data_IF_194854474155
#
_entry.id   IF_194854474155
#
_cell.length_a   1.000
_cell.length_b   1.000
_cell.length_c   1.000
_cell.angle_alpha   90.00
_cell.angle_beta   90.00
_cell.angle_gamma   90.00
#
_symmetry.space_group_name_H-M   'P 1'
#
loop_
_entity.id
_entity.type
_entity.pdbx_description
1 polymer ?
#
# COMPACT_ATOMS: atom_id res chain seq x y z
N UNK A 1 -33.72 47.55 74.93
CA UNK A 1 -34.55 47.13 74.22
C UNK A 1 -34.10 45.91 73.26
N UNK A 2 -34.21 44.59 73.67
CA UNK A 2 -34.84 43.50 73.43
C UNK A 2 -35.61 43.53 72.53
N UNK A 3 -35.44 41.68 72.33
CA UNK A 3 -35.53 40.19 71.65
C UNK A 3 -35.18 39.86 70.17
N UNK A 4 -34.59 38.86 70.46
CA UNK A 4 -35.13 37.22 70.82
C UNK A 4 -35.29 37.08 68.66
N UNK A 5 -34.55 36.35 67.74
CA UNK A 5 -35.36 35.31 67.21
C UNK A 5 -33.64 34.27 67.59
N UNK A 6 -33.76 33.11 67.61
CA UNK A 6 -34.88 31.86 67.55
C UNK A 6 -34.27 31.03 66.78
N UNK A 7 -33.58 29.68 66.61
CA UNK A 7 -32.62 28.70 66.34
C UNK A 7 -33.90 28.34 64.62
N UNK A 8 -33.09 28.48 63.59
CA UNK A 8 -33.03 27.49 62.56
C UNK A 8 -32.07 25.93 62.58
N UNK A 9 -32.71 25.06 62.55
CA UNK A 9 -32.20 23.86 62.76
C UNK A 9 -31.17 23.45 61.21
N UNK A 10 -30.10 23.06 62.07
CA UNK A 10 -28.97 22.49 60.73
C UNK A 10 -29.59 21.51 60.39
N UNK A 11 -29.91 21.50 58.61
CA UNK A 11 -30.21 20.63 57.58
C UNK A 11 -28.67 19.45 57.53
N UNK A 12 -29.06 18.38 57.92
CA UNK A 12 -27.82 17.33 57.79
C UNK A 12 -27.64 17.37 56.50
N UNK A 13 -26.63 17.39 55.60
CA UNK A 13 -26.38 17.03 54.50
C UNK A 13 -25.79 15.84 55.04
N UNK A 14 -26.67 14.56 54.72
CA UNK A 14 -26.41 13.00 54.84
C UNK A 14 -25.01 13.39 53.47
N UNK A 15 -23.90 13.10 54.44
CA UNK A 15 -22.31 12.75 52.97
C UNK A 15 -23.13 10.77 52.50
N UNK A 16 -23.89 10.87 51.31
CA UNK A 16 -23.60 9.36 50.80
C UNK A 16 -22.51 9.01 50.82
N UNK A 17 -21.36 7.80 50.55
CA UNK A 17 -20.48 7.92 50.67
C UNK A 17 -20.33 7.44 49.47
N UNK A 18 -20.03 8.08 48.50
CA UNK A 18 -19.42 7.82 46.88
C UNK A 18 -18.57 6.75 46.93
N UNK A 19 -19.13 5.37 47.48
CA UNK A 19 -18.01 3.97 47.79
C UNK A 19 -17.34 3.78 46.09
N UNK A 20 -16.04 4.11 46.45
CA UNK A 20 -15.23 4.01 45.36
C UNK A 20 -15.58 2.76 44.20
N UNK A 21 -15.84 3.03 42.99
CA UNK A 21 -16.26 1.88 41.86
C UNK A 21 -14.67 2.08 41.55
N UNK A 22 -13.79 1.10 42.49
CA UNK A 22 -12.18 0.60 41.91
C UNK A 22 -12.71 -0.05 40.64
N UNK A 23 -12.02 0.71 39.64
CA UNK A 23 -12.05 -0.12 38.31
C UNK A 23 -11.00 -1.17 38.38
N UNK A 24 -11.57 -1.99 38.70
CA UNK A 24 -10.69 -3.26 38.44
C UNK A 24 -10.45 -3.54 37.10
N UNK A 25 -8.63 -2.63 37.09
CA UNK A 25 -8.14 -3.01 35.97
C UNK A 25 -8.27 -4.64 35.31
N UNK A 26 -8.12 -5.02 34.28
CA UNK A 26 -8.33 -6.18 33.61
C UNK A 26 -7.30 -7.16 34.61
N UNK A 27 -7.73 -8.28 35.34
CA UNK A 27 -7.03 -9.30 36.09
C UNK A 27 -6.16 -9.88 35.03
N UNK A 28 -5.36 -10.01 35.66
CA UNK A 28 -3.74 -10.91 34.85
C UNK A 28 -4.32 -12.08 34.55
N UNK A 29 -5.12 -12.91 34.71
CA UNK A 29 -5.96 -13.91 34.23
C UNK A 29 -6.99 -13.82 33.25
N UNK A 30 -7.87 -12.08 32.71
CA UNK A 30 -8.25 -12.50 31.38
C UNK A 30 -7.51 -11.98 30.53
N UNK A 31 -6.08 -11.50 30.70
CA UNK A 31 -5.47 -11.52 29.37
C UNK A 31 -5.46 -12.99 29.01
N UNK A 32 -4.70 -14.00 29.61
CA UNK A 32 -3.88 -15.28 29.30
C UNK A 32 -5.25 -15.83 28.62
N UNK A 33 -6.39 -15.88 29.44
CA UNK A 33 -7.59 -16.35 28.80
C UNK A 33 -8.18 -16.32 27.24
N UNK A 34 -7.73 -14.57 27.30
CA UNK A 34 -8.27 -14.44 25.80
C UNK A 34 -7.31 -14.88 24.68
N UNK A 35 -5.28 -15.00 25.58
CA UNK A 35 -4.24 -15.31 24.66
C UNK A 35 -4.90 -16.94 23.83
N UNK A 36 -5.12 -17.26 25.44
CA UNK A 36 -5.15 -19.03 25.03
C UNK A 36 -6.55 -19.24 23.81
N UNK A 37 -7.69 -18.29 23.87
CA UNK A 37 -8.82 -18.41 23.27
C UNK A 37 -8.53 -17.79 22.00
N UNK A 38 -8.13 -16.87 21.31
CA UNK A 38 -8.03 -16.35 20.64
C UNK A 38 -6.92 -16.55 19.26
N UNK A 39 -5.80 -16.62 20.00
CA UNK A 39 -4.44 -17.12 19.33
C UNK A 39 -4.04 -18.19 18.56
N UNK A 40 -4.77 -19.61 19.10
CA UNK A 40 -4.78 -20.87 18.63
C UNK A 40 -5.79 -21.03 17.51
N UNK A 41 -6.78 -20.73 17.34
CA UNK A 41 -7.47 -20.35 15.67
C UNK A 41 -6.91 -19.44 14.95
N UNK A 42 -6.38 -17.98 15.46
CA UNK A 42 -5.80 -17.69 14.39
C UNK A 42 -4.16 -18.04 13.74
N UNK A 43 -3.72 -19.10 14.82
CA UNK A 43 -2.87 -19.25 14.02
C UNK A 43 -2.70 -20.08 12.96
N UNK A 44 -3.81 -21.10 13.85
CA UNK A 44 -3.57 -22.37 12.91
C UNK A 44 -4.85 -21.96 11.76
N UNK A 45 -5.59 -20.86 11.49
CA UNK A 45 -5.95 -20.24 9.99
C UNK A 45 -4.67 -19.62 9.16
N UNK A 46 -3.81 -19.05 9.93
CA UNK A 46 -2.81 -18.12 9.58
C UNK A 46 -1.67 -19.47 9.01
N UNK A 47 -1.58 -20.36 9.34
CA UNK A 47 -0.59 -21.74 9.07
C UNK A 47 -1.43 -22.16 7.83
N UNK A 48 -2.83 -22.92 8.21
CA UNK A 48 -3.26 -23.20 6.94
C UNK A 48 -3.19 -22.63 5.75
N UNK A 49 -3.51 -21.28 5.93
CA UNK A 49 -4.10 -20.46 4.43
C UNK A 49 -2.34 -19.83 4.25
N UNK A 50 -1.44 -19.82 4.98
CA UNK A 50 -0.52 -19.08 4.54
C UNK A 50 0.96 -19.15 4.42
N UNK A 51 1.05 -20.40 5.65
CA UNK A 51 2.86 -20.62 5.91
C UNK A 51 2.63 -22.20 4.76
N UNK A 52 1.22 -23.12 4.88
CA UNK A 52 1.63 -23.87 4.40
C UNK A 52 1.26 -24.05 3.20
N UNK A 53 0.35 -22.98 2.01
CA UNK A 53 0.84 -22.60 0.39
C UNK A 53 2.02 -21.97 0.14
N UNK A 54 2.48 -21.83 1.04
CA UNK A 54 4.18 -21.27 0.84
C UNK A 54 4.81 -22.24 0.72
N UNK A 55 5.33 -22.90 2.10
CA UNK A 55 5.93 -24.62 1.62
C UNK A 55 5.64 -25.24 0.88
N UNK A 56 4.08 -25.57 0.32
CA UNK A 56 4.11 -26.45 -0.32
C UNK A 56 4.45 -25.79 -2.61
N UNK A 57 4.29 -24.27 -2.36
CA UNK A 57 4.46 -24.34 -4.01
C UNK A 57 6.35 -23.77 -3.45
N UNK A 58 7.57 -24.00 -2.43
CA UNK A 58 8.53 -24.29 -2.26
C UNK A 58 8.33 -25.63 -3.03
N UNK A 59 8.22 -27.16 -2.44
CA UNK A 59 7.93 -28.23 -2.62
C UNK A 59 8.04 -28.71 -4.23
N UNK A 60 6.67 -27.48 -4.71
CA UNK A 60 6.33 -27.61 -6.16
C UNK A 60 7.42 -27.29 -7.02
N UNK A 61 7.77 -26.12 -6.39
CA UNK A 61 9.06 -25.46 -7.27
C UNK A 61 10.20 -26.70 -8.09
N UNK A 62 10.83 -27.49 -7.08
CA UNK A 62 11.37 -28.54 -7.59
C UNK A 62 11.10 -29.78 -8.37
N UNK A 63 9.95 -29.83 -9.34
CA UNK A 63 9.22 -30.51 -9.82
C UNK A 63 9.03 -29.90 -11.33
N UNK A 64 8.95 -30.68 -11.81
CA UNK A 64 8.50 -30.56 -13.54
C UNK A 64 7.02 -30.78 -13.90
N UNK A 65 6.38 -30.27 -13.02
CA UNK A 65 4.27 -30.64 -12.23
C UNK A 65 3.48 -29.28 -12.97
N UNK A 66 2.42 -29.88 -14.08
CA UNK A 66 1.56 -29.35 -14.16
C UNK A 66 0.35 -28.85 -13.40
N UNK A 67 0.45 -29.20 -12.22
CA UNK A 67 -0.99 -28.54 -11.60
C UNK A 67 -1.67 -29.74 -11.31
N UNK A 68 -1.80 -30.93 -11.76
CA UNK A 68 -2.36 -32.07 -12.09
C UNK A 68 -1.82 -33.58 -11.38
N UNK A 69 -2.65 -33.92 -10.36
CA UNK A 69 -1.93 -35.46 -9.95
C UNK A 69 -1.10 -34.80 -8.58
N UNK A 70 -0.23 -36.11 -8.78
CA UNK A 70 0.97 -35.85 -7.44
C UNK A 70 1.88 -35.26 -8.45
N UNK A 71 3.60 -34.43 -7.68
CA UNK A 71 3.93 -33.66 -8.64
C UNK A 71 5.30 -35.58 -8.49
N UNK A 72 5.41 -36.02 -9.44
CA UNK A 72 6.35 -37.20 -10.08
C UNK A 72 7.90 -37.42 -10.48
N UNK A 73 7.66 -36.09 -10.86
CA UNK A 73 9.08 -35.25 -11.95
C UNK A 73 9.80 -34.96 -10.98
N UNK A 74 10.95 -35.11 -10.44
CA UNK A 74 11.63 -34.40 -9.66
C UNK A 74 12.51 -33.68 -10.65
N UNK A 75 12.89 -32.28 -10.56
CA UNK A 75 14.30 -31.93 -11.78
C UNK A 75 15.23 -30.52 -10.46
N UNK A 76 15.02 -30.79 -9.31
CA UNK A 76 15.53 -29.97 -8.11
C UNK A 76 15.73 -28.44 -8.83
N UNK A 77 16.98 -27.85 -8.83
CA UNK A 77 16.64 -26.54 -9.19
C UNK A 77 16.51 -25.79 -10.23
N UNK A 78 16.01 -26.83 -11.32
CA UNK A 78 16.05 -26.60 -12.86
C UNK A 78 15.17 -25.37 -12.99
N UNK A 79 14.71 -25.79 -12.37
CA UNK A 79 12.83 -24.35 -12.82
C UNK A 79 13.43 -23.29 -12.59
N UNK A 80 14.35 -22.98 -11.46
CA UNK A 80 15.16 -21.58 -10.87
C UNK A 80 16.48 -21.16 -11.97
N UNK A 81 16.79 -22.10 -12.18
CA UNK A 81 17.60 -21.71 -13.25
C UNK A 81 16.94 -21.49 -14.96
N UNK A 82 15.89 -21.89 -15.46
CA UNK A 82 15.32 -21.93 -16.41
C UNK A 82 14.50 -20.39 -16.32
N UNK A 83 13.73 -20.33 -14.75
CA UNK A 83 13.51 -18.70 -14.59
C UNK A 83 14.77 -17.52 -14.66
N UNK A 84 15.44 -17.66 -14.47
CA UNK A 84 17.07 -16.55 -14.28
C UNK A 84 17.43 -16.63 -15.88
N UNK A 85 17.41 -17.91 -16.37
CA UNK A 85 18.03 -17.44 -18.23
C UNK A 85 16.93 -17.09 -19.02
N UNK A 86 15.81 -16.96 -18.44
CA UNK A 86 14.63 -16.15 -19.25
C UNK A 86 14.49 -14.67 -19.07
N UNK A 87 14.65 -14.23 -20.24
CA UNK A 87 14.81 -12.71 -20.73
C UNK A 87 13.33 -12.06 -19.88
N UNK A 88 12.46 -12.29 -20.37
CA UNK A 88 11.15 -11.73 -19.98
C UNK A 88 10.94 -11.71 -18.25
N UNK A 89 11.75 -12.88 -17.81
CA UNK A 89 11.59 -12.68 -15.81
C UNK A 89 12.61 -11.10 -15.42
N UNK A 90 13.90 -11.05 -16.11
CA UNK A 90 14.57 -9.66 -15.86
C UNK A 90 13.80 -8.58 -16.38
N UNK A 91 12.98 -8.13 -17.70
CA UNK A 91 12.29 -7.38 -17.93
C UNK A 91 10.94 -6.80 -16.87
N UNK A 92 10.52 -8.27 -16.50
CA UNK A 92 9.40 -8.09 -15.48
C UNK A 92 9.85 -7.49 -14.24
N UNK A 93 11.56 -7.94 -14.09
CA UNK A 93 12.30 -7.46 -12.58
C UNK A 93 12.16 -6.02 -12.92
N UNK A 94 12.79 -5.47 -14.03
CA UNK A 94 13.03 -4.00 -14.41
C UNK A 94 11.51 -3.24 -14.64
N UNK A 95 10.51 -3.89 -15.01
CA UNK A 95 9.27 -2.79 -14.46
C UNK A 95 8.69 -2.81 -12.83
N UNK A 96 9.18 -3.64 -12.14
CA UNK A 96 8.40 -3.49 -10.74
C UNK A 96 9.64 -2.25 -10.04
N UNK A 97 11.02 -2.59 -10.96
CA UNK A 97 12.06 -1.73 -10.15
C UNK A 97 11.20 -0.21 -10.78
N UNK A 98 10.97 -0.13 -12.08
CA UNK A 98 10.44 0.95 -12.51
C UNK A 98 9.27 1.79 -12.12
N UNK A 99 8.16 0.74 -11.76
CA UNK A 99 7.19 0.92 -10.68
C UNK A 99 7.21 1.60 -9.48
N UNK A 100 8.30 0.82 -8.94
CA UNK A 100 9.14 1.79 -7.84
C UNK A 100 9.69 3.22 -7.72
N UNK A 101 10.41 3.05 -8.67
CA UNK A 101 11.31 4.38 -9.14
C UNK A 101 10.19 5.34 -9.31
N UNK A 102 9.24 5.04 -10.18
CA UNK A 102 8.21 6.45 -10.29
C UNK A 102 7.19 6.67 -9.22
N UNK A 103 6.79 5.13 -8.44
CA UNK A 103 6.08 5.46 -7.26
C UNK A 103 6.55 6.79 -5.92
N UNK A 104 8.28 6.19 -5.71
CA UNK A 104 9.06 7.02 -5.05
C UNK A 104 9.78 8.46 -5.04
N UNK A 105 9.62 8.30 -6.84
CA UNK A 105 9.98 9.77 -7.78
C UNK A 105 8.88 10.96 -7.88
N UNK A 106 7.99 10.13 -8.11
CA UNK A 106 6.85 11.06 -8.34
C UNK A 106 5.62 10.85 -7.88
N UNK A 107 4.78 9.88 -7.76
CA UNK A 107 3.48 10.19 -6.61
C UNK A 107 3.88 10.26 -5.27
N UNK A 108 4.63 9.68 -4.60
CA UNK A 108 5.42 9.99 -3.13
C UNK A 108 4.98 11.71 -3.11
N UNK A 109 6.28 12.28 -3.70
CA UNK A 109 5.80 13.36 -3.80
C UNK A 109 4.96 14.35 -3.84
N UNK A 110 4.46 14.01 -5.42
CA UNK A 110 2.95 14.41 -5.43
C UNK A 110 2.05 14.39 -4.25
N UNK A 111 2.01 13.49 -3.77
CA UNK A 111 1.06 12.67 -2.47
C UNK A 111 1.55 14.02 -1.50
N UNK A 112 2.84 14.32 -1.05
CA UNK A 112 2.83 14.87 0.05
C UNK A 112 2.34 16.37 -0.46
N UNK A 113 3.10 16.72 -1.44
CA UNK A 113 2.70 18.15 -2.58
C UNK A 113 0.86 18.44 -1.91
N UNK A 114 0.31 17.71 -2.36
CA UNK A 114 -0.74 18.12 -2.28
C UNK A 114 -1.70 17.57 -0.64
N UNK A 115 -1.20 16.96 0.00
CA UNK A 115 -1.06 17.33 1.51
C UNK A 115 -0.86 17.85 2.29
N UNK A 116 0.17 18.81 1.67
CA UNK A 116 0.74 19.95 2.91
C UNK A 116 -0.20 20.85 1.90
N UNK A 117 -1.02 21.18 1.11
CA UNK A 117 -2.11 21.85 0.30
C UNK A 117 -3.21 22.14 0.79
N UNK A 118 -3.65 21.22 1.26
CA UNK A 118 -4.87 20.12 1.64
C UNK A 118 -5.21 20.26 3.16
N UNK A 119 -3.78 20.21 4.21
CA UNK A 119 -4.11 19.60 5.29
C UNK A 119 -4.61 20.44 6.28
N UNK A 120 -4.73 21.86 5.77
CA UNK A 120 -5.26 22.87 6.50
C UNK A 120 -7.04 22.82 5.78
N UNK A 121 -7.76 23.42 6.96
CA UNK A 121 -9.33 24.09 6.92
C UNK A 121 -9.77 24.80 6.11
N UNK A 122 -9.80 24.86 4.65
CA UNK A 122 -10.65 25.69 3.56
C UNK A 122 -11.50 25.59 3.04
N UNK A 123 -12.48 26.21 2.93
CA UNK A 123 -13.95 26.01 1.98
C UNK A 123 -13.63 25.46 0.60
N UNK A 124 -14.39 23.89 0.81
CA UNK A 124 -14.04 22.90 -0.34
C UNK A 124 -12.68 22.16 -0.08
N UNK A 125 -11.58 21.90 0.72
CA UNK A 125 -10.78 21.32 1.18
C UNK A 125 -11.39 19.67 1.31
N UNK A 126 -12.44 19.68 1.77
CA UNK A 126 -12.91 17.93 2.19
C UNK A 126 -12.83 17.77 0.96
N UNK A 127 -13.99 18.32 -0.27
CA UNK A 127 -14.31 17.95 -1.04
C UNK A 127 -13.32 17.87 -2.77
N UNK A 128 -12.18 18.02 -2.10
CA UNK A 128 -10.79 18.06 -2.76
C UNK A 128 -10.67 16.62 -2.08
N UNK A 129 -10.18 16.48 -0.96
CA UNK A 129 -9.69 15.17 -0.48
C UNK A 129 -10.41 13.78 -1.13
N UNK A 130 -11.82 14.20 -1.19
CA UNK A 130 -12.59 12.89 -1.35
C UNK A 130 -12.14 12.75 -2.97
N UNK A 131 -11.82 13.99 -3.88
CA UNK A 131 -11.95 13.53 -4.85
C UNK A 131 -10.53 12.95 -5.45
N UNK A 132 -9.30 13.60 -4.77
CA UNK A 132 -8.24 13.20 -5.12
C UNK A 132 -8.12 11.44 -4.75
N UNK A 133 -8.95 11.17 -3.29
CA UNK A 133 -9.00 9.55 -3.02
C UNK A 133 -9.76 8.81 -3.60
N UNK A 134 -10.53 9.47 -4.57
CA UNK A 134 -11.73 8.54 -5.24
C UNK A 134 -11.06 7.37 -6.03
N UNK A 135 -10.22 7.43 -6.79
CA UNK A 135 -9.28 6.49 -7.62
C UNK A 135 -9.11 5.65 -6.97
N UNK A 136 -8.54 5.58 -5.93
CA UNK A 136 -7.50 4.30 -4.79
C UNK A 136 -9.27 3.55 -4.25
N UNK A 137 -10.09 3.93 -4.22
CA UNK A 137 -11.61 3.29 -3.94
C UNK A 137 -12.19 2.67 -4.85
N UNK A 138 -11.68 2.91 -6.26
CA UNK A 138 -12.01 1.42 -6.99
C UNK A 138 -11.58 0.69 -7.45
N UNK A 139 -12.68 -0.20 -7.39
CA UNK A 139 -11.58 -2.10 -7.68
C UNK A 139 -10.41 -1.76 -8.55
N UNK A 140 -9.02 -2.38 -8.15
CA UNK A 140 -8.43 -2.67 -9.50
C UNK A 140 -8.41 -3.09 -10.95
N UNK A 141 -9.31 -4.13 -10.31
CA UNK A 141 -9.72 -4.90 -11.62
C UNK A 141 -10.48 -4.16 -12.69
N UNK A 142 -11.36 -3.17 -11.82
CA UNK A 142 -12.17 -1.94 -12.92
C UNK A 142 -11.32 -0.95 -13.52
N UNK A 143 -10.56 -0.02 -12.43
CA UNK A 143 -9.62 0.56 -13.14
C UNK A 143 -8.96 0.04 -14.19
N UNK A 144 -8.24 -1.48 -14.11
CA UNK A 144 -7.64 -1.72 -15.34
C UNK A 144 -8.34 -1.80 -16.55
N UNK A 145 -9.83 -2.32 -16.33
CA UNK A 145 -10.75 -2.19 -17.72
C UNK A 145 -11.03 -0.70 -18.10
N UNK A 146 -11.54 0.32 -17.45
CA UNK A 146 -12.01 1.33 -17.83
C UNK A 146 -10.18 2.04 -18.44
N UNK A 147 -9.36 2.05 -17.83
CA UNK A 147 -7.97 2.31 -18.37
C UNK A 147 -7.79 1.66 -19.95
N UNK A 148 -8.17 0.66 -20.18
CA UNK A 148 -8.18 -0.62 -21.49
C UNK A 148 -8.90 0.19 -22.69
N UNK A 149 -10.15 1.07 -21.79
CA UNK A 149 -10.96 1.42 -22.85
C UNK A 149 -10.53 3.33 -22.94
N UNK A 150 -10.08 3.91 -22.03
CA UNK A 150 -9.52 5.25 -22.38
C UNK A 150 -8.46 5.28 -23.10
N UNK A 151 -7.60 4.05 -23.26
CA UNK A 151 -6.49 3.69 -23.97
C UNK A 151 -6.82 3.24 -25.56
N UNK A 152 -7.45 2.56 -25.93
CA UNK A 152 -7.95 2.49 -27.01
C UNK A 152 -7.58 3.44 -28.17
N UNK A 153 -6.82 2.77 -28.94
CA UNK A 153 -6.70 3.70 -30.36
C UNK A 153 -7.17 4.49 -31.16
N UNK A 154 -8.78 3.17 -31.47
CA UNK A 154 -9.25 3.79 -31.97
C UNK A 154 -10.84 4.18 -31.91
N UNK A 155 -11.33 3.88 -30.39
CA UNK A 155 -12.44 4.51 -30.19
C UNK A 155 -12.45 5.41 -28.66
N UNK A 156 -10.85 5.13 -28.26
CA UNK A 156 -10.73 5.51 -26.35
C UNK A 156 -10.90 6.87 -26.55
N UNK A 157 -10.96 7.71 -25.04
CA UNK A 157 -11.11 9.07 -24.86
C UNK A 157 -9.67 9.65 -25.28
N UNK A 158 -8.45 8.99 -25.34
CA UNK A 158 -6.70 9.50 -25.73
C UNK A 158 -7.23 9.60 -26.94
N UNK A 159 -7.39 8.79 -27.77
CA UNK A 159 -7.71 8.81 -29.06
C UNK A 159 -8.48 10.31 -29.78
N UNK A 160 -9.38 9.90 -29.29
CA UNK A 160 -10.64 11.31 -29.16
C UNK A 160 -10.46 12.29 -28.97
N UNK A 161 -9.40 12.60 -27.90
CA UNK A 161 -8.61 13.87 -27.92
C UNK A 161 -7.63 14.17 -28.76
N UNK A 162 -6.99 13.39 -29.02
CA UNK A 162 -5.73 13.62 -29.85
C UNK A 162 -6.33 13.50 -31.41
N UNK A 163 -7.37 13.52 -32.00
CA UNK A 163 -7.80 13.56 -32.79
C UNK A 163 -8.51 15.05 -33.35
N UNK A 164 -9.31 15.85 -32.19
CA UNK A 164 -9.68 16.54 -32.12
C UNK A 164 -8.44 17.96 -32.49
N UNK A 165 -6.95 17.88 -31.87
CA UNK A 165 -6.07 18.40 -32.20
C UNK A 165 -5.49 17.99 -33.66
N UNK A 166 -6.38 17.25 -34.43
CA UNK A 166 -5.97 16.85 -35.73
C UNK A 166 -4.64 15.87 -35.69
N UNK A 167 -4.45 15.60 -34.90
CA UNK A 167 -3.13 14.40 -34.74
C UNK A 167 -3.80 12.93 -35.05
N UNK A 168 -2.92 12.11 -35.40
CA UNK A 168 -3.15 10.52 -35.08
C UNK A 168 -3.09 10.11 -34.01
N UNK A 169 -4.32 9.43 -33.12
CA UNK A 169 -4.07 8.84 -32.40
C UNK A 169 -3.29 7.83 -31.65
N UNK A 170 -1.91 7.64 -30.64
CA UNK A 170 -1.27 6.76 -30.34
C UNK A 170 -1.80 5.53 -29.98
N UNK A 171 -1.43 4.77 -30.35
CA UNK A 171 -1.76 2.95 -29.80
C UNK A 171 -0.92 2.72 -28.75
N UNK A 172 -1.22 3.39 -27.44
CA UNK A 172 -0.40 3.13 -26.34
C UNK A 172 -0.03 2.16 -25.69
N UNK A 173 -1.18 1.02 -25.75
CA UNK A 173 -1.22 -0.64 -24.82
C UNK A 173 -0.56 -1.25 -25.90
N UNK A 174 -0.42 -1.17 -27.57
CA UNK A 174 -0.14 -1.85 -28.65
C UNK A 174 1.31 -1.45 -28.80
N UNK A 175 2.17 -0.83 -28.21
CA UNK A 175 3.44 -0.67 -28.38
C UNK A 175 3.94 -0.97 -27.38
N UNK A 176 4.93 -1.76 -27.34
CA UNK A 176 6.23 -2.03 -26.66
C UNK A 176 7.12 -0.85 -25.84
N UNK A 177 7.06 -0.06 -26.08
CA UNK A 177 7.96 1.47 -25.97
C UNK A 177 6.83 2.37 -25.06
N UNK A 178 5.26 1.90 -25.09
CA UNK A 178 4.47 3.16 -24.57
C UNK A 178 3.68 2.14 -23.31
N UNK A 179 3.31 0.92 -23.34
CA UNK A 179 2.52 0.33 -22.92
C UNK A 179 2.78 0.65 -20.80
N UNK A 180 4.38 0.42 -21.10
CA UNK A 180 4.61 0.62 -19.69
C UNK A 180 4.09 1.89 -19.11
N UNK A 181 5.12 2.96 -19.78
CA UNK A 181 4.22 4.69 -19.55
C UNK A 181 3.02 4.50 -19.06
N UNK A 182 1.94 3.93 -19.94
CA UNK A 182 0.58 4.20 -19.77
C UNK A 182 0.09 3.44 -18.03
N UNK A 183 0.55 2.16 -17.48
CA UNK A 183 0.53 1.25 -16.67
C UNK A 183 1.00 2.45 -16.05
N UNK A 184 2.42 2.78 -15.55
CA UNK A 184 2.79 3.71 -14.47
C UNK A 184 2.39 5.07 -14.57
N UNK A 185 1.43 6.00 -16.40
CA UNK A 185 0.40 6.73 -15.53
C UNK A 185 -1.02 6.58 -14.36
N UNK A 186 -1.48 5.48 -15.27
CA UNK A 186 -2.61 4.77 -14.21
C UNK A 186 -2.08 4.51 -12.51
N UNK A 187 -0.77 3.98 -12.34
CA UNK A 187 -0.44 3.77 -11.00
C UNK A 187 -0.42 4.89 -10.36
N UNK A 188 0.34 6.18 -10.62
CA UNK A 188 0.32 6.87 -10.26
C UNK A 188 -0.68 7.65 -9.72
N UNK A 189 -1.88 7.88 -11.06
CA UNK A 189 -3.54 8.52 -10.48
C UNK A 189 -4.37 7.85 -9.49
N UNK A 190 -3.76 6.42 -9.48
CA UNK A 190 -4.92 5.52 -8.27
C UNK A 190 -4.25 5.82 -7.56
N UNK A 191 -2.73 5.47 -7.04
CA UNK A 191 -2.37 5.55 -5.54
C UNK A 191 -1.96 6.73 -5.09
N UNK A 192 -1.69 7.84 -6.02
CA UNK A 192 -1.33 8.88 -5.02
C UNK A 192 -2.34 9.52 -3.85
N UNK A 193 -3.61 9.79 -3.78
CA UNK A 193 -4.33 9.74 -2.86
C UNK A 193 -4.46 9.06 -2.06
N UNK A 194 -4.17 7.87 -1.66
CA UNK A 194 -3.84 6.66 -0.37
C UNK A 194 -2.40 7.45 0.10
N UNK A 195 -1.54 7.71 -0.33
CA UNK A 195 -0.36 8.35 0.46
C UNK A 195 -0.72 9.96 0.49
N UNK A 196 -1.59 10.92 -0.21
CA UNK A 196 -1.61 12.19 0.56
C UNK A 196 -2.57 12.21 1.46
N UNK A 197 -3.67 11.04 1.78
CA UNK A 197 -4.42 10.84 3.06
C UNK A 197 -4.03 10.76 4.43
N UNK A 198 -2.57 9.77 4.08
CA UNK A 198 -1.57 9.07 4.90
C UNK A 198 -1.46 10.44 5.81
N UNK A 199 -0.63 11.26 4.50
CA UNK A 199 0.61 12.45 4.60
C UNK A 199 -0.77 13.32 5.34
N UNK A 200 -1.87 13.79 4.94
CA UNK A 200 -2.88 14.31 5.54
C UNK A 200 -3.19 14.17 7.11
N UNK A 201 -3.30 12.85 7.64
CA UNK A 201 -3.27 12.30 8.63
C UNK A 201 -2.13 12.59 9.78
N UNK A 202 -0.92 12.30 9.19
CA UNK A 202 -0.40 13.22 10.51
C UNK A 202 0.24 14.21 10.44
N UNK A 203 0.14 15.07 9.50
CA UNK A 203 0.22 16.56 9.31
C UNK A 203 -0.79 17.06 10.62
N UNK A 204 -2.00 16.93 10.24
CA UNK A 204 -3.09 17.06 11.29
C UNK A 204 -2.95 16.50 12.63
N UNK A 205 -1.92 15.56 13.15
CA UNK A 205 -1.55 14.99 14.13
C UNK A 205 -0.36 15.93 15.09
N UNK A 206 0.41 16.79 14.15
CA UNK A 206 1.42 17.64 14.68
C UNK A 206 0.96 18.90 14.95
N UNK A 207 1.43 18.91 16.77
CA UNK A 207 1.64 20.06 17.62
C UNK A 207 1.69 21.10 16.77
N UNK A 208 0.69 21.88 16.63
CA UNK A 208 1.18 23.60 15.60
C UNK A 208 2.17 24.06 16.62
N UNK A 209 2.25 23.94 18.22
CA UNK A 209 3.18 25.31 18.41
C UNK A 209 4.54 25.01 18.49
N UNK A 210 4.79 23.56 17.78
CA UNK A 210 6.07 23.63 17.21
C UNK A 210 6.51 24.60 16.17
N UNK A 211 5.31 24.75 14.90
CA UNK A 211 5.41 25.52 14.21
C UNK A 211 4.85 26.72 14.56
N UNK A 212 4.21 27.17 15.43
CA UNK A 212 4.32 28.78 16.07
C UNK A 212 5.82 29.10 16.47
N UNK A 213 6.37 28.25 17.13
CA UNK A 213 7.74 28.55 17.96
C UNK A 213 8.44 29.08 16.94
N UNK A 214 9.03 27.91 16.01
CA UNK A 214 9.68 28.24 14.82
C UNK A 214 9.84 29.45 13.77
N UNK A 215 7.83 29.77 14.14
CA UNK A 215 7.64 31.47 13.36
C UNK A 215 7.96 32.46 14.01
N UNK A 216 8.31 32.31 15.46
CA UNK A 216 8.99 33.16 16.38
C UNK A 216 10.10 33.16 16.60
N UNK A 217 10.76 32.12 16.29
CA UNK A 217 12.21 32.32 16.34
C UNK A 217 12.60 33.03 14.47
N UNK A 218 11.84 33.57 14.19
CA UNK A 218 12.28 34.08 12.78
C UNK A 218 12.08 33.45 11.45
N UNK A 219 11.37 31.93 11.51
CA UNK A 219 11.73 31.14 10.16
C UNK A 219 10.80 31.38 9.29
N UNK A 220 10.98 31.61 7.94
CA UNK A 220 10.10 31.41 7.06
C UNK A 220 9.11 30.49 6.59
N UNK A 221 8.08 30.31 5.95
CA UNK A 221 6.96 28.76 6.15
C UNK A 221 8.30 27.60 5.50
N UNK A 222 8.82 28.07 4.28
CA UNK A 222 9.47 27.03 3.46
C UNK A 222 10.68 26.76 4.46
N UNK A 223 11.65 27.29 5.30
CA UNK A 223 12.03 26.78 6.19
C UNK A 223 11.66 26.22 7.42
N UNK A 224 10.67 26.35 8.31
CA UNK A 224 9.50 25.65 8.91
C UNK A 224 9.03 24.19 8.47
N UNK A 225 8.60 24.50 7.17
CA UNK A 225 8.46 23.45 6.35
C UNK A 225 9.78 22.31 6.91
N UNK A 226 10.70 22.80 5.99
CA UNK A 226 11.83 21.52 5.87
C UNK A 226 12.92 20.85 6.81
N UNK A 227 12.90 22.08 8.06
CA UNK A 227 13.12 22.02 9.06
C UNK A 227 12.79 20.99 10.37
N UNK A 228 11.46 22.05 10.42
CA UNK A 228 10.46 21.14 11.80
C UNK A 228 9.20 20.22 10.74
N UNK A 229 8.79 20.55 10.01
CA UNK A 229 6.96 19.38 9.49
C UNK A 229 7.92 18.92 9.20
N UNK A 230 8.85 18.91 7.61
CA UNK A 230 9.77 17.20 7.30
C UNK A 230 10.24 15.87 7.90
N UNK A 231 10.63 16.53 9.00
CA UNK A 231 11.41 16.18 10.22
C UNK A 231 10.66 14.77 11.17
N UNK A 232 9.63 15.94 10.93
CA UNK A 232 8.18 15.10 12.12
C UNK A 232 7.46 13.90 11.20
N UNK A 233 7.69 14.66 9.96
CA UNK A 233 6.76 13.33 9.15
C UNK A 233 7.61 12.30 8.73
N UNK A 234 8.97 11.84 9.13
CA UNK A 234 9.50 10.76 8.52
C UNK A 234 8.96 9.48 9.05
N UNK A 235 8.63 9.43 9.99
CA UNK A 235 7.88 7.76 10.45
C UNK A 235 6.87 7.87 9.46
N UNK A 236 5.99 8.37 8.34
CA UNK A 236 4.81 8.83 7.84
C UNK A 236 5.54 8.31 6.77
N UNK A 237 6.47 8.87 6.22
CA UNK A 237 7.21 9.13 5.05
C UNK A 237 7.44 7.78 4.47
N UNK A 238 8.73 7.08 6.12
CA UNK A 238 8.86 5.91 5.47
C UNK A 238 7.98 4.69 5.73
N UNK A 239 7.10 5.07 6.24
CA UNK A 239 5.70 3.95 5.62
C UNK A 239 5.36 4.16 4.81
N UNK A 240 4.93 5.56 4.15
CA UNK A 240 4.70 5.43 2.94
C UNK A 240 5.62 4.86 1.74
N UNK A 241 6.80 4.95 1.81
CA UNK A 241 7.92 4.12 0.78
C UNK A 241 7.52 2.72 1.28
N UNK A 242 7.43 2.54 2.31
CA UNK A 242 7.48 0.88 2.30
C UNK A 242 6.23 0.46 1.78
N UNK A 243 5.01 0.99 1.83
CA UNK A 243 3.61 0.61 1.53
C UNK A 243 3.84 0.78 -0.50
N UNK A 244 4.81 1.83 -0.92
CA UNK A 244 5.22 2.08 -2.24
C UNK A 244 5.91 0.82 -2.67
N UNK A 245 6.89 0.28 -2.05
CA UNK A 245 8.01 -0.35 -2.93
C UNK A 245 6.93 -2.42 -2.65
N UNK A 246 6.38 -2.60 -1.59
CA UNK A 246 5.42 -3.47 -1.30
C UNK A 246 4.39 -3.73 -2.31
N UNK A 247 3.84 -2.84 -2.23
CA UNK A 247 2.10 -2.57 -3.12
C UNK A 247 3.25 -2.50 -4.77
N UNK A 248 4.04 -2.13 -5.27
CA UNK A 248 4.66 -2.20 -6.50
C UNK A 248 5.34 -3.67 -6.91
N UNK A 249 5.79 -4.28 -5.76
CA UNK A 249 6.57 -6.34 -5.82
C UNK A 249 4.90 -6.85 -6.45
N UNK A 250 3.63 -6.47 -5.42
CA UNK A 250 2.62 -7.60 -5.73
C UNK A 250 1.60 -7.15 -6.80
N UNK A 251 1.82 -6.05 -7.44
CA UNK A 251 0.79 -5.52 -8.66
C UNK A 251 0.60 -6.27 -9.46
N UNK A 252 -0.08 -7.03 -9.55
CA UNK A 252 -1.20 -7.61 -10.61
C UNK A 252 -2.57 -7.27 -11.10
N UNK A 253 -3.71 -6.49 -10.23
CA UNK A 253 -4.63 -7.01 -10.39
C UNK A 253 -5.62 -5.65 -11.52
N UNK A 254 -4.42 -4.80 -11.23
CA UNK A 254 -4.48 -3.45 -12.41
C UNK A 254 -3.90 -3.57 -13.66
N UNK A 255 -2.14 -4.45 -13.69
CA UNK A 255 -2.11 -4.62 -14.83
C UNK A 255 -2.41 -5.83 -15.78
N UNK A 256 -3.36 -6.99 -15.05
CA UNK A 256 -3.90 -7.93 -15.82
C UNK A 256 -4.87 -7.42 -16.96
N UNK A 257 -5.97 -6.56 -16.23
CA UNK A 257 -7.19 -6.15 -17.38
C UNK A 257 -6.53 -5.09 -18.30
N UNK A 258 -5.48 -4.95 -17.94
CA UNK A 258 -4.92 -3.14 -18.76
C UNK A 258 -4.59 -3.40 -19.61
N UNK A 259 -3.35 -4.43 -19.42
CA UNK A 259 -2.49 -4.69 -20.82
C UNK A 259 -2.07 -6.76 -20.56
N UNK A 260 -2.50 -7.74 -20.19
CA UNK A 260 -2.10 -8.64 -19.71
C UNK A 260 -0.43 -8.86 -19.95
N UNK A 261 0.26 -7.39 -19.46
CA UNK A 261 1.54 -7.88 -19.36
C UNK A 261 2.07 -7.21 -21.01
N UNK A 262 1.67 -7.37 -21.56
CA UNK A 262 2.04 -7.11 -23.12
C UNK A 262 2.20 -5.90 -23.56
N UNK A 263 2.33 -5.34 -24.81
CA UNK A 263 2.93 -6.48 -25.90
C UNK A 263 4.06 -6.96 -25.37
N UNK A 264 4.45 -7.97 -25.93
CA UNK A 264 5.90 -8.74 -26.06
C UNK A 264 6.47 -9.03 -24.34
N UNK A 265 5.86 -9.18 -23.23
CA UNK A 265 6.47 -9.23 -22.12
C UNK A 265 6.91 -7.53 -21.72
N UNK A 266 6.44 -6.82 -22.26
CA UNK A 266 7.04 -5.38 -22.31
C UNK A 266 6.00 -4.75 -20.78
N UNK A 267 4.94 -4.80 -20.15
CA UNK A 267 4.52 -4.21 -19.08
C UNK A 267 4.45 -5.39 -17.91
N UNK A 268 5.08 -6.76 -18.11
CA UNK A 268 4.80 -7.70 -17.22
C UNK A 268 4.91 -7.18 -15.82
N UNK A 269 4.69 -7.37 -14.95
CA UNK A 269 5.47 -7.15 -13.60
C UNK A 269 5.40 -9.05 -13.02
N UNK A 270 6.03 -8.98 -12.17
CA UNK A 270 6.53 -10.16 -11.35
C UNK A 270 5.60 -11.01 -10.86
N UNK A 271 4.73 -11.10 -10.65
CA UNK A 271 3.07 -11.11 -10.31
C UNK A 271 2.44 -11.74 -11.71
N UNK A 272 2.11 -10.45 -12.61
CA UNK A 272 1.91 -11.49 -14.04
C UNK A 272 2.48 -12.23 -14.63
N UNK A 273 3.78 -11.67 -14.66
CA UNK A 273 4.75 -12.90 -15.46
C UNK A 273 4.29 -14.25 -14.77
N UNK A 274 4.47 -14.39 -12.93
CA UNK A 274 3.95 -15.93 -12.61
C UNK A 274 2.60 -16.40 -13.28
N UNK A 275 1.75 -15.23 -13.38
CA UNK A 275 0.49 -15.94 -13.84
C UNK A 275 0.57 -15.86 -15.02
N UNK A 276 1.17 -15.25 -16.09
CA UNK A 276 1.32 -15.99 -17.43
C UNK A 276 1.76 -17.16 -17.85
N UNK A 277 3.04 -17.35 -17.31
CA UNK A 277 4.10 -18.59 -17.42
C UNK A 277 4.04 -19.75 -16.92
N UNK A 278 3.45 -19.42 -15.26
CA UNK A 278 3.55 -20.54 -14.51
C UNK A 278 1.68 -21.17 -14.35
N UNK A 279 0.63 -20.56 -14.34
CA UNK A 279 -0.66 -20.89 -14.23
C UNK A 279 -1.37 -20.95 -15.49
N UNK A 280 -1.64 -19.78 -16.27
CA UNK A 280 -1.68 -19.64 -17.45
C UNK A 280 -1.77 -21.05 -18.64
N UNK A 281 -0.60 -21.28 -18.16
CA UNK A 281 0.30 -22.41 -19.46
C UNK A 281 0.15 -23.37 -18.42
N UNK A 282 -0.14 -24.01 -17.57
CA UNK A 282 0.19 -25.01 -16.41
C UNK A 282 1.19 -25.36 -16.53
N UNK A 283 2.00 -24.60 -15.93
CA UNK A 283 3.42 -24.92 -15.36
C UNK A 283 3.92 -24.57 -13.67
N UNK A 284 2.71 -25.17 -13.47
CA UNK A 284 2.41 -25.12 -11.82
C UNK A 284 3.93 -24.76 -11.13
N UNK A 285 5.19 -26.36 -11.09
CA UNK A 285 6.32 -26.24 -10.76
C UNK A 285 7.41 -25.09 -11.21
N UNK A 286 7.28 -24.28 -12.55
CA UNK A 286 7.59 -23.18 -12.89
C UNK A 286 7.53 -21.79 -12.02
N UNK A 287 6.24 -22.19 -12.22
CA UNK A 287 5.12 -20.96 -11.49
C UNK A 287 5.60 -20.77 -9.87
N UNK A 288 5.78 -21.52 -9.37
CA UNK A 288 6.32 -22.09 -7.96
C UNK A 288 7.37 -20.98 -7.75
N UNK A 289 8.25 -21.49 -9.08
CA UNK A 289 9.80 -20.85 -8.47
C UNK A 289 9.95 -20.08 -8.80
N UNK A 290 8.75 -19.43 -9.63
CA UNK A 290 9.16 -17.50 -9.77
C UNK A 290 8.53 -16.98 -8.21
N UNK A 291 7.40 -17.31 -7.60
CA UNK A 291 6.51 -17.12 -6.59
C UNK A 291 7.83 -17.41 -5.42
N UNK A 292 8.43 -18.10 -5.20
CA UNK A 292 9.23 -18.16 -4.38
C UNK A 292 10.79 -17.49 -4.31
N UNK A 293 10.75 -17.18 -5.46
CA UNK A 293 12.15 -16.20 -5.51
C UNK A 293 11.50 -14.64 -5.40
N UNK A 294 10.62 -14.31 -6.10
CA UNK A 294 9.35 -13.16 -5.19
C UNK A 294 9.41 -12.86 -3.94
N UNK A 295 8.84 -14.03 -3.15
CA UNK A 295 8.56 -14.11 -1.95
C UNK A 295 10.08 -13.66 -1.62
N UNK A 296 11.14 -14.74 -1.68
CA UNK A 296 12.96 -14.14 -1.08
C UNK A 296 13.14 -12.80 -1.48
N UNK A 297 12.70 -11.84 -2.59
CA UNK A 297 13.05 -10.51 -2.69
C UNK A 297 12.14 -9.64 -1.57
N UNK A 298 10.65 -10.26 -1.56
CA UNK A 298 10.09 -9.25 -0.69
C UNK A 298 10.39 -9.35 0.90
N UNK A 299 10.78 -10.49 1.20
CA UNK A 299 11.41 -10.92 2.36
C UNK A 299 12.72 -10.44 2.74
N UNK A 300 13.58 -10.49 1.98
CA UNK A 300 14.63 -9.75 1.98
C UNK A 300 14.70 -8.14 2.27
N UNK A 301 13.63 -7.72 1.26
CA UNK A 301 13.63 -6.27 1.20
C UNK A 301 12.93 -5.85 2.38
N UNK A 302 11.49 -6.56 3.25
CA UNK A 302 11.25 -6.17 4.21
C UNK A 302 11.80 -6.45 5.61
N UNK A 303 12.76 -7.21 5.57
CA UNK A 303 13.62 -7.13 6.98
C UNK A 303 14.74 -6.50 6.90
N UNK A 304 15.05 -5.96 5.42
CA UNK A 304 16.55 -4.81 5.40
C UNK A 304 15.98 -3.30 5.78
N UNK A 305 14.70 -3.21 5.12
CA UNK A 305 14.12 -1.85 4.94
C UNK A 305 13.54 -2.04 6.92
N UNK A 306 12.98 -2.71 7.72
CA UNK A 306 12.95 -2.76 9.08
C UNK A 306 14.57 -2.19 9.78
N UNK A 307 15.05 -3.30 9.39
CA UNK A 307 16.33 -3.10 9.80
C UNK A 307 17.49 -1.35 10.09
N UNK A 308 17.21 -1.09 8.90
CA UNK A 308 18.12 -0.27 8.44
C UNK A 308 16.98 1.69 8.22
N UNK A 309 15.91 1.53 8.18
CA UNK A 309 14.92 2.57 8.72
C UNK A 309 14.01 2.53 9.47
N UNK A 310 13.80 1.50 10.11
CA UNK A 310 12.68 1.35 11.37
C UNK A 310 13.19 1.17 12.49
N UNK A 311 14.95 1.50 12.64
CA UNK A 311 15.35 0.78 13.91
C UNK A 311 15.07 1.57 14.98
N UNK A 312 14.85 2.94 15.21
CA UNK A 312 14.68 4.35 15.94
C UNK A 312 13.44 4.58 16.95
N UNK A 313 12.26 3.30 16.89
CA UNK A 313 10.96 3.33 17.74
C UNK A 313 11.30 2.63 18.55
#
# INVERSE_FOLDING_TARGET
>A
MARRIANSPAIGVAETPFSSLAVRGPARDGRFTVLILFLPPALLLFTLFVVLPIGEAAWYSAFNWNGFGRPTNWIGFDNYRFVLETRAFWLALRNNGLIIAVSLAVQLPLALTLALMLAERFRGSVALRMLFFMPYILAEIATGLIFSFVYDGDYGLVASIWRSFGAEPPHLLASTDTSMLAVLIVIVWKYFGFHMMLFIAALQSLDKSLIEAARIDGATRLQALRHVVIPLLYPTIRLSVFFAIVGSLQLFDLVMPLTRGGPADSSNTMVSFLYNNGISRMRVGYGSAIGVILFAICVTFAFTYKRWFMRDE
#
